data_IF_261129214468
#
_entry.id   IF_261129214468
#
_cell.length_a   1.000
_cell.length_b   1.000
_cell.length_c   1.000
_cell.angle_alpha   90.00
_cell.angle_beta   90.00
_cell.angle_gamma   90.00
#
_symmetry.space_group_name_H-M   'P 1'
#
loop_
_entity.id
_entity.type
_entity.pdbx_description
1 polymer ?
#
# COMPACT_ATOMS: atom_id res chain seq x y z
N UNK A 1 -41.09 27.63 -43.54
CA UNK A 1 -40.05 27.68 -42.16
C UNK A 1 -40.23 27.59 -40.93
N UNK A 2 -40.66 26.56 -40.33
CA UNK A 2 -40.94 26.29 -39.00
C UNK A 2 -40.98 24.81 -38.40
N UNK A 3 -40.87 24.14 -39.79
CA UNK A 3 -40.74 22.46 -39.69
C UNK A 3 -39.37 22.11 -39.81
N UNK A 4 -38.44 22.52 -39.73
CA UNK A 4 -36.91 22.43 -39.52
C UNK A 4 -36.08 23.24 -38.48
N UNK A 5 -37.48 23.80 -37.56
CA UNK A 5 -36.62 24.47 -36.24
C UNK A 5 -36.97 23.68 -35.13
N UNK A 6 -38.24 22.72 -35.48
CA UNK A 6 -38.74 21.73 -34.59
C UNK A 6 -37.95 20.44 -34.83
N UNK A 7 -37.71 19.94 -35.86
CA UNK A 7 -36.75 18.57 -36.08
C UNK A 7 -35.47 18.54 -35.79
N UNK A 8 -34.97 20.10 -35.73
CA UNK A 8 -33.53 20.04 -34.91
C UNK A 8 -33.94 20.30 -33.60
N UNK A 9 -34.21 20.76 -32.95
CA UNK A 9 -34.92 21.02 -31.59
C UNK A 9 -35.11 19.64 -31.18
N UNK A 10 -36.08 18.57 -31.94
CA UNK A 10 -36.21 17.24 -31.48
C UNK A 10 -34.39 16.23 -31.50
N UNK A 11 -33.78 16.58 -32.40
CA UNK A 11 -32.59 16.07 -32.66
C UNK A 11 -31.85 16.64 -31.40
N UNK A 12 -31.64 17.79 -30.87
CA UNK A 12 -30.57 18.30 -30.15
C UNK A 12 -31.39 17.68 -28.46
N UNK A 13 -32.64 17.56 -28.46
CA UNK A 13 -33.01 17.05 -27.11
C UNK A 13 -32.81 15.33 -26.98
N UNK A 14 -32.76 14.85 -28.25
CA UNK A 14 -32.61 13.14 -27.77
C UNK A 14 -30.81 13.36 -27.94
N UNK A 15 -30.31 13.41 -28.22
CA UNK A 15 -28.75 13.76 -28.15
C UNK A 15 -28.41 14.32 -26.65
N UNK A 16 -29.01 15.22 -25.89
CA UNK A 16 -29.13 15.63 -24.41
C UNK A 16 -29.53 14.09 -23.84
N UNK A 17 -30.37 13.29 -23.90
CA UNK A 17 -30.76 12.77 -23.12
C UNK A 17 -29.54 11.36 -23.62
N UNK A 18 -29.31 10.94 -24.60
CA UNK A 18 -28.40 10.14 -24.90
C UNK A 18 -27.34 10.35 -23.97
N UNK A 19 -26.43 11.60 -24.23
CA UNK A 19 -25.57 11.81 -23.45
C UNK A 19 -25.79 11.29 -21.77
N UNK A 20 -26.73 11.83 -21.16
CA UNK A 20 -27.27 11.55 -20.27
C UNK A 20 -27.03 10.47 -19.55
N UNK A 21 -27.61 9.20 -20.04
CA UNK A 21 -27.93 7.91 -19.96
C UNK A 21 -26.32 7.23 -19.86
N UNK A 22 -25.14 7.88 -20.27
CA UNK A 22 -23.93 7.26 -20.29
C UNK A 22 -23.46 7.95 -18.70
N UNK A 23 -23.83 8.28 -18.22
CA UNK A 23 -23.32 8.76 -16.71
C UNK A 23 -23.58 7.88 -15.89
N UNK A 24 -24.47 6.93 -15.86
CA UNK A 24 -24.57 5.24 -15.08
C UNK A 24 -23.48 4.46 -15.53
N UNK A 25 -22.42 4.42 -14.69
CA UNK A 25 -22.05 2.89 -14.20
C UNK A 25 -20.63 3.22 -14.44
N UNK A 26 -20.00 4.18 -13.63
CA UNK A 26 -18.56 3.89 -13.15
C UNK A 26 -18.27 3.40 -11.20
N UNK A 27 -18.97 2.28 -11.25
CA UNK A 27 -18.78 1.94 -9.84
C UNK A 27 -17.62 1.03 -10.10
N UNK A 28 -16.60 2.34 -10.11
CA UNK A 28 -15.25 1.48 -9.45
C UNK A 28 -15.89 0.59 -8.15
N UNK A 29 -15.96 -0.75 -7.81
CA UNK A 29 -15.50 -1.14 -6.45
C UNK A 29 -14.14 -1.02 -5.79
N UNK A 30 -14.39 0.32 -4.71
CA UNK A 30 -13.46 0.41 -4.30
C UNK A 30 -13.28 -1.03 -3.45
N UNK A 31 -11.86 -1.96 -4.33
CA UNK A 31 -11.59 -2.79 -3.26
C UNK A 31 -10.96 -2.02 -1.64
N UNK A 32 -11.82 -2.32 -1.09
CA UNK A 32 -11.49 -1.56 0.45
C UNK A 32 -10.33 -1.93 0.63
N UNK A 33 -8.85 -2.16 0.28
CA UNK A 33 -7.85 -2.29 0.46
C UNK A 33 -7.45 -1.86 1.89
N UNK A 34 -7.43 -2.54 3.12
CA UNK A 34 -7.36 -2.00 4.55
C UNK A 34 -5.83 -2.24 4.64
N UNK A 35 -5.30 -2.62 3.28
CA UNK A 35 -3.61 -2.39 3.49
C UNK A 35 -3.06 -1.24 3.17
N UNK A 36 -2.78 -1.07 4.09
CA UNK A 36 -1.60 0.73 3.42
C UNK A 36 -0.59 0.41 2.90
N UNK A 37 -0.23 1.57 1.11
CA UNK A 37 0.62 0.97 0.78
C UNK A 37 2.03 1.96 1.51
N UNK A 38 3.08 1.56 1.18
CA UNK A 38 4.12 2.22 1.70
C UNK A 38 5.51 1.90 1.59
N UNK A 39 6.24 3.03 1.03
CA UNK A 39 7.61 3.06 0.32
C UNK A 39 8.79 3.35 1.02
N UNK A 40 9.64 2.18 1.21
CA UNK A 40 10.28 2.18 1.89
C UNK A 40 11.72 1.79 1.19
N UNK A 41 12.93 2.09 2.07
CA UNK A 41 14.57 1.83 2.08
C UNK A 41 14.91 0.23 2.98
N UNK A 42 15.36 -0.50 2.37
CA UNK A 42 15.79 -1.40 3.38
C UNK A 42 17.27 -1.23 2.99
N UNK A 43 18.04 -2.09 3.94
CA UNK A 43 19.61 -2.38 3.85
C UNK A 43 19.94 -3.78 4.51
N UNK A 44 21.80 -3.84 3.54
CA UNK A 44 21.68 -5.41 4.21
C UNK A 44 23.52 -5.25 4.19
N UNK A 45 24.09 -6.24 4.59
CA UNK A 45 25.43 -6.11 4.86
C UNK A 45 25.91 -6.80 3.53
N UNK A 46 26.97 -6.37 2.68
CA UNK A 46 27.57 -7.96 1.93
C UNK A 46 28.30 -8.46 2.95
N UNK A 47 28.88 -9.50 3.43
CA UNK A 47 29.68 -10.70 4.54
C UNK A 47 30.46 -11.60 3.22
N UNK A 48 31.79 -11.15 3.49
CA UNK A 48 32.39 -11.83 2.59
C UNK A 48 32.03 -12.57 1.15
N UNK A 49 31.86 -11.08 0.22
CA UNK A 49 31.02 -11.31 -1.12
C UNK A 49 29.87 -12.01 -1.04
N UNK A 50 28.84 -12.57 0.16
CA UNK A 50 27.77 -13.08 -0.27
C UNK A 50 26.65 -11.90 -0.46
N UNK A 51 26.73 -11.27 -1.47
CA UNK A 51 25.44 -10.33 -2.29
C UNK A 51 24.23 -11.03 -1.92
N UNK A 52 23.69 -12.00 -2.26
CA UNK A 52 22.47 -12.60 -2.05
C UNK A 52 21.76 -12.75 -0.79
N UNK A 53 22.41 -12.95 0.28
CA UNK A 53 22.12 -12.64 1.42
C UNK A 53 22.25 -11.46 1.78
N UNK A 54 22.99 -10.45 1.62
CA UNK A 54 22.79 -9.11 1.98
C UNK A 54 21.86 -8.29 1.06
N UNK A 55 21.51 -8.94 0.06
CA UNK A 55 19.52 -8.94 -0.57
C UNK A 55 18.70 -9.10 0.17
N UNK A 56 18.19 -10.02 0.66
CA UNK A 56 17.54 -10.99 1.36
C UNK A 56 17.60 -10.12 2.92
N UNK A 57 18.55 -9.52 3.60
CA UNK A 57 18.56 -9.02 4.49
C UNK A 57 17.57 -7.56 4.33
N UNK A 58 17.90 -6.95 2.94
CA UNK A 58 17.62 -5.75 2.36
C UNK A 58 16.26 -5.61 2.83
N UNK A 59 15.65 -6.66 2.22
CA UNK A 59 14.22 -6.80 1.60
C UNK A 59 13.65 -7.48 3.22
N UNK A 60 14.13 -8.01 3.80
CA UNK A 60 13.51 -7.97 5.09
C UNK A 60 13.84 -6.69 6.19
N UNK A 61 14.54 -6.08 5.81
CA UNK A 61 14.47 -4.94 6.95
C UNK A 61 13.60 -3.76 6.01
N UNK A 62 13.22 -3.93 4.99
CA UNK A 62 12.39 -2.91 4.17
C UNK A 62 10.87 -3.51 4.80
N UNK A 63 10.75 -4.59 4.95
CA UNK A 63 9.56 -4.65 5.61
C UNK A 63 9.09 -4.76 6.45
N UNK A 64 10.19 -4.48 7.97
CA UNK A 64 9.99 -4.47 9.12
C UNK A 64 9.81 -2.80 9.20
N UNK A 65 10.12 -2.28 8.11
CA UNK A 65 10.46 -0.37 8.34
C UNK A 65 9.02 -0.10 7.81
N UNK A 66 8.48 -1.15 6.83
CA UNK A 66 6.88 -0.44 6.29
C UNK A 66 6.20 -0.82 7.32
N UNK A 67 6.16 -1.67 7.99
CA UNK A 67 4.97 -2.40 9.38
C UNK A 67 5.57 -0.95 10.32
N UNK A 68 6.80 -0.69 10.81
CA UNK A 68 7.31 0.13 11.49
C UNK A 68 6.28 1.42 11.30
N UNK A 69 6.25 1.86 9.70
CA UNK A 69 6.03 3.05 9.35
C UNK A 69 4.23 2.96 9.42
N UNK A 70 3.30 1.97 8.85
CA UNK A 70 1.91 1.87 9.39
C UNK A 70 1.30 2.02 10.43
N UNK A 71 2.45 0.96 11.55
CA UNK A 71 2.20 1.41 12.92
C UNK A 71 2.34 2.54 13.58
N UNK A 72 3.44 3.73 13.07
CA UNK A 72 3.55 4.84 13.87
C UNK A 72 2.59 6.07 12.70
N UNK A 73 1.67 5.39 11.53
CA UNK A 73 0.85 6.57 11.24
C UNK A 73 -0.62 6.27 11.78
N UNK A 74 -0.63 4.41 12.55
CA UNK A 74 -2.24 4.71 13.02
C UNK A 74 -2.64 4.80 14.21
N UNK A 75 -1.31 3.97 14.95
CA UNK A 75 -1.35 3.99 15.96
C UNK A 75 -1.10 5.83 17.09
N UNK A 76 -1.93 6.00 17.90
CA UNK A 76 -1.16 7.00 18.85
C UNK A 76 -0.24 6.70 19.80
N UNK A 77 0.87 7.40 20.34
CA UNK A 77 1.65 7.30 20.76
C UNK A 77 1.39 6.82 22.21
N UNK A 78 0.59 6.80 23.15
CA UNK A 78 -0.15 6.57 24.42
C UNK A 78 -0.51 4.86 23.94
N UNK A 79 -1.26 4.73 22.93
CA UNK A 79 -1.51 2.63 22.40
C UNK A 79 -0.13 2.31 22.27
N UNK A 80 1.03 3.13 21.16
CA UNK A 80 2.31 2.44 21.12
C UNK A 80 3.25 1.74 22.30
N UNK A 81 2.73 3.06 23.47
CA UNK A 81 3.32 2.63 24.99
C UNK A 81 3.02 1.41 25.83
N UNK A 82 1.47 1.69 25.83
CA UNK A 82 0.56 0.60 26.05
C UNK A 82 1.15 -0.91 25.16
N UNK A 83 1.06 -1.11 24.16
CA UNK A 83 1.45 -2.16 23.71
C UNK A 83 2.79 -2.21 22.87
N UNK A 84 3.49 -1.52 23.74
CA UNK A 84 5.20 -1.53 22.98
C UNK A 84 5.58 -3.39 22.99
N UNK A 85 5.37 -3.93 24.05
CA UNK A 85 5.68 -5.78 23.79
C UNK A 85 5.07 -6.56 22.92
N UNK A 86 3.58 -6.20 22.37
CA UNK A 86 3.10 -6.99 21.07
C UNK A 86 3.91 -6.23 19.78
N UNK A 87 3.48 -4.93 19.89
CA UNK A 87 5.00 -4.15 18.74
C UNK A 87 5.91 -5.04 18.52
N UNK A 88 6.60 -5.33 19.50
CA UNK A 88 8.13 -5.39 19.26
C UNK A 88 7.72 -7.04 18.55
N UNK A 89 7.03 -7.84 19.14
CA UNK A 89 6.95 -9.02 18.83
C UNK A 89 6.26 -9.15 17.53
N UNK A 90 5.78 -8.18 17.09
CA UNK A 90 5.14 -7.84 15.22
C UNK A 90 6.24 -7.45 14.70
N UNK A 91 6.94 -6.84 14.68
CA UNK A 91 8.43 -6.08 13.90
C UNK A 91 9.94 -7.26 13.81
N UNK A 92 9.81 -8.26 15.13
CA UNK A 92 11.03 -8.90 15.11
C UNK A 92 10.70 -10.48 14.37
N UNK A 93 9.45 -10.69 15.01
CA UNK A 93 8.86 -12.03 14.77
C UNK A 93 7.87 -12.60 13.98
N UNK A 94 7.41 -12.08 14.01
CA UNK A 94 6.01 -11.98 12.91
C UNK A 94 5.78 -10.88 11.96
N UNK A 95 6.83 -10.25 11.64
CA UNK A 95 6.56 -9.30 10.29
C UNK A 95 6.30 -9.54 8.89
N UNK A 96 6.05 -10.45 8.62
CA UNK A 96 5.35 -11.30 7.23
C UNK A 96 3.94 -11.61 7.43
N UNK A 97 3.52 -11.72 8.47
CA UNK A 97 2.27 -11.99 8.86
C UNK A 97 1.46 -10.43 7.85
N UNK A 98 1.87 -9.51 8.66
CA UNK A 98 1.35 -8.29 8.70
C UNK A 98 1.42 -7.55 7.28
N UNK A 99 2.34 -7.78 6.26
CA UNK A 99 2.68 -7.66 4.84
C UNK A 99 2.03 -8.56 3.62
N UNK A 100 0.74 -8.12 3.58
CA UNK A 100 -0.07 -8.65 2.50
C UNK A 100 0.90 -9.16 0.39
N UNK A 101 1.85 -8.06 0.28
CA UNK A 101 1.88 -7.75 -0.92
C UNK A 101 3.63 -7.08 -0.64
N UNK A 102 4.46 -6.91 -1.34
CA UNK A 102 5.40 -6.20 -1.49
C UNK A 102 6.19 -6.67 -3.10
N UNK A 103 6.69 -5.42 -3.80
CA UNK A 103 7.55 -5.38 -4.73
C UNK A 103 8.62 -4.27 -4.31
N UNK A 104 10.31 -5.36 -4.91
CA UNK A 104 11.14 -4.43 -5.14
C UNK A 104 11.29 -3.46 -6.31
N UNK A 105 11.32 -2.36 -5.67
CA UNK A 105 10.94 -1.30 -6.79
C UNK A 105 12.61 -0.58 -7.81
N UNK A 106 13.51 -1.02 -7.24
CA UNK A 106 15.26 -0.53 -7.43
C UNK A 106 15.70 -1.64 -6.39
N UNK A 107 17.22 -1.56 -7.09
CA UNK A 107 18.27 -1.92 -6.35
C UNK A 107 19.50 -1.35 -6.54
N UNK A 108 20.26 -0.84 -5.84
CA UNK A 108 21.63 -0.82 -5.69
C UNK A 108 22.97 -1.05 -4.95
N UNK A 109 24.34 -1.39 -5.00
CA UNK A 109 25.24 -1.62 -4.30
C UNK A 109 26.21 -0.63 -4.45
N UNK A 110 26.35 -0.50 -2.85
CA UNK A 110 27.35 0.78 -2.80
C UNK A 110 28.46 0.45 -1.80
N UNK A 111 29.61 -0.14 -2.00
CA UNK A 111 30.50 -0.49 -0.83
C UNK A 111 30.29 -1.74 -0.17
N UNK A 112 30.26 -2.07 1.03
CA UNK A 112 29.41 -3.30 1.58
C UNK A 112 28.35 -3.59 1.67
N UNK A 113 27.02 -2.73 1.50
CA UNK A 113 25.91 -2.14 1.18
C UNK A 113 24.94 -2.33 0.60
N UNK A 114 24.17 -3.21 0.80
CA UNK A 114 23.03 -3.57 -0.61
C UNK A 114 21.76 -2.51 -0.15
N UNK A 115 21.34 -2.21 -1.28
CA UNK A 115 20.18 -1.09 -0.67
C UNK A 115 18.95 -1.79 -1.68
N UNK A 116 17.68 -1.57 -1.54
CA UNK A 116 16.70 -2.10 -2.18
C UNK A 116 15.52 -0.53 -1.49
N UNK A 117 14.79 -0.37 -2.88
CA UNK A 117 13.51 0.51 -2.17
C UNK A 117 12.66 -0.76 -2.97
N UNK A 118 11.51 -0.90 -1.57
CA UNK A 118 10.68 -1.70 -1.32
C UNK A 118 9.23 -1.12 -1.50
N UNK A 119 8.50 -1.37 -1.93
CA UNK A 119 6.38 -0.97 -1.93
C UNK A 119 6.01 -2.22 -1.48
N UNK A 120 5.59 -1.84 0.27
CA UNK A 120 4.91 -3.08 0.63
C UNK A 120 3.49 -2.79 0.49
N UNK A 121 2.52 -3.70 0.68
CA UNK A 121 1.14 -3.48 1.31
C UNK A 121 0.92 -3.99 2.61
N UNK A 122 0.77 -3.01 3.81
CA UNK A 122 0.66 -3.36 5.22
C UNK A 122 -0.83 -3.58 5.35
N UNK A 123 -1.09 -4.44 5.98
CA UNK A 123 -2.42 -5.11 6.98
C UNK A 123 -2.41 -4.11 8.25
N UNK A 124 -3.47 -3.21 7.67
CA UNK A 124 -3.91 -2.51 9.34
C UNK A 124 -4.76 -3.08 10.24
N UNK A 125 -5.66 -3.85 9.28
CA UNK A 125 -6.90 -4.86 10.45
C UNK A 125 -6.34 -6.12 10.81
N UNK A 126 -4.91 -6.37 10.21
CA UNK A 126 -4.45 -7.37 11.00
C UNK A 126 -3.53 -7.34 12.18
N UNK A 127 -3.08 -6.21 12.27
CA UNK A 127 -2.15 -5.61 13.39
C UNK A 127 -3.00 -5.02 14.44
N UNK A 128 -4.32 -4.38 13.97
CA UNK A 128 -5.50 -3.80 15.13
C UNK A 128 -5.82 -5.40 15.90
N UNK A 129 -6.22 -6.16 14.99
CA UNK A 129 -6.54 -7.59 15.49
C UNK A 129 -5.55 -8.48 16.09
N UNK A 130 -4.36 -8.00 16.08
CA UNK A 130 -3.12 -8.98 16.82
C UNK A 130 -3.04 -8.05 17.93
N UNK A 131 -3.55 -6.55 18.15
CA UNK A 131 -3.52 -5.81 18.64
C UNK A 131 -4.56 -6.19 19.88
N UNK A 132 -5.86 -6.23 20.18
CA UNK A 132 -7.02 -6.90 20.26
C UNK A 132 -6.58 -7.95 21.28
N UNK A 133 -6.62 -9.48 20.43
CA UNK A 133 -6.29 -10.38 21.21
C UNK A 133 -5.23 -10.79 21.75
N UNK A 134 -4.46 -10.08 21.89
CA UNK A 134 -3.11 -10.63 23.16
C UNK A 134 -3.46 -10.04 24.48
#
# INVERSE_FOLDING_TARGET
MYFSSLIKRLLFTVFILAVAANLSGIVNAEEDVSGKIIEVIGTGTIHGGNVAEARDQAIKNSLVSAVELAVADFLPLESMIQNFKILTEILYDNTSEFVEYYKVLTESVSKNKYRVLVQATVSIDAIEEKLISA
#
